data_IF_907674229749
#
_entry.id   IF_907674229749
#
_cell.length_a   1.000
_cell.length_b   1.000
_cell.length_c   1.000
_cell.angle_alpha   90.00
_cell.angle_beta   90.00
_cell.angle_gamma   90.00
#
_symmetry.space_group_name_H-M   'P 1'
#
loop_
_entity.id
_entity.type
_entity.pdbx_description
1 polymer ?
#
# COMPACT_ATOMS: atom_id res chain seq x y z
N UNK A 1 59.56 -0.76 -15.88
CA UNK A 1 58.32 -1.55 -15.32
C UNK A 1 57.36 -1.22 -16.15
N UNK A 2 57.16 -1.93 -17.74
CA UNK A 2 55.91 -1.63 -18.20
C UNK A 2 54.89 -2.40 -17.70
N UNK A 3 54.10 -1.68 -17.23
CA UNK A 3 52.44 -2.34 -16.65
C UNK A 3 51.96 -2.90 -18.44
N UNK A 4 51.82 -3.95 -18.41
CA UNK A 4 50.83 -4.94 -19.44
C UNK A 4 49.36 -4.66 -19.32
N UNK A 5 49.52 -3.33 -20.33
CA UNK A 5 48.15 -2.68 -20.43
C UNK A 5 47.03 -3.71 -20.61
N UNK A 6 46.97 -4.77 -21.04
CA UNK A 6 46.18 -6.02 -21.32
C UNK A 6 45.91 -6.38 -19.71
N UNK A 7 46.95 -6.52 -18.87
CA UNK A 7 46.43 -7.42 -17.50
C UNK A 7 45.67 -6.05 -16.74
N UNK A 8 46.18 -4.49 -17.25
CA UNK A 8 45.16 -3.94 -16.51
C UNK A 8 43.55 -3.75 -16.47
N UNK A 9 43.65 -3.97 -17.88
CA UNK A 9 42.13 -3.98 -18.44
C UNK A 9 41.40 -5.52 -17.87
N UNK A 10 41.90 -6.70 -17.71
CA UNK A 10 41.48 -7.52 -17.27
C UNK A 10 41.26 -7.53 -15.38
N UNK A 11 41.72 -6.74 -15.29
CA UNK A 11 41.85 -6.39 -13.39
C UNK A 11 40.62 -5.36 -13.09
N UNK A 12 40.57 -4.32 -14.03
CA UNK A 12 39.36 -3.50 -14.55
C UNK A 12 37.83 -4.30 -14.81
N UNK A 13 38.16 -4.66 -15.35
CA UNK A 13 36.78 -5.73 -16.11
C UNK A 13 36.35 -6.51 -14.84
N UNK A 14 36.89 -7.15 -14.08
CA UNK A 14 37.06 -8.03 -12.78
C UNK A 14 36.38 -7.28 -11.83
N UNK A 15 37.00 -5.71 -11.78
CA UNK A 15 36.42 -5.19 -10.34
C UNK A 15 35.53 -4.70 -10.57
N UNK A 16 34.82 -4.25 -12.00
CA UNK A 16 33.54 -3.44 -11.90
C UNK A 16 32.48 -4.97 -11.91
N UNK A 17 32.95 -6.41 -12.43
CA UNK A 17 31.80 -7.72 -12.07
C UNK A 17 32.25 -7.72 -10.58
N UNK A 18 32.65 -8.08 -10.05
CA UNK A 18 32.52 -8.13 -8.52
C UNK A 18 31.83 -7.30 -7.83
N UNK A 19 31.96 -5.63 -8.05
CA UNK A 19 31.22 -4.99 -7.24
C UNK A 19 29.55 -4.74 -7.74
N UNK A 20 28.92 -5.38 -9.19
CA UNK A 20 27.79 -5.11 -9.53
C UNK A 20 27.23 -6.28 -9.25
N UNK A 21 27.91 -7.54 -8.89
CA UNK A 21 27.25 -9.03 -8.27
C UNK A 21 26.19 -8.36 -6.88
N UNK A 22 26.21 -7.66 -6.34
CA UNK A 22 25.60 -7.58 -4.84
C UNK A 22 24.46 -7.13 -5.75
N UNK A 23 24.60 -5.68 -6.02
CA UNK A 23 23.20 -5.07 -6.96
C UNK A 23 22.21 -5.81 -7.61
N UNK A 24 22.94 -6.83 -8.65
CA UNK A 24 21.80 -7.43 -9.20
C UNK A 24 20.95 -8.57 -8.45
N UNK A 25 22.12 -9.22 -7.42
CA UNK A 25 21.33 -10.08 -6.34
C UNK A 25 20.06 -9.54 -5.56
N UNK A 26 20.16 -8.47 -4.98
CA UNK A 26 19.11 -7.54 -4.79
C UNK A 26 17.78 -7.26 -5.91
N UNK A 27 18.90 -7.27 -6.95
CA UNK A 27 17.30 -6.37 -7.69
C UNK A 27 16.72 -7.75 -7.87
N UNK A 28 17.68 -9.23 -8.43
CA UNK A 28 16.76 -10.60 -8.57
C UNK A 28 15.69 -10.57 -7.45
N UNK A 29 15.90 -10.71 -6.31
CA UNK A 29 15.34 -10.67 -4.78
C UNK A 29 14.34 -10.15 -5.01
N UNK A 30 14.10 -9.09 -5.03
CA UNK A 30 13.26 -7.66 -5.22
C UNK A 30 12.19 -8.14 -6.21
N UNK A 31 12.40 -8.79 -7.52
CA UNK A 31 11.59 -9.14 -8.31
C UNK A 31 10.85 -10.60 -7.99
N UNK A 32 11.43 -11.25 -7.19
CA UNK A 32 11.12 -12.57 -7.11
C UNK A 32 10.14 -12.56 -5.73
N UNK A 33 9.97 -11.59 -4.75
CA UNK A 33 9.49 -10.88 -3.71
C UNK A 33 7.51 -10.67 -4.58
N UNK A 34 8.08 -9.29 -5.61
CA UNK A 34 6.96 -9.00 -5.86
C UNK A 34 6.33 -9.84 -6.70
N UNK A 35 6.82 -10.95 -7.45
CA UNK A 35 5.97 -12.42 -7.79
C UNK A 35 4.89 -13.26 -6.84
N UNK A 36 5.62 -13.59 -5.63
CA UNK A 36 5.09 -14.33 -4.60
C UNK A 36 3.93 -13.52 -4.18
N UNK A 37 3.60 -12.49 -4.05
CA UNK A 37 3.14 -11.52 -3.35
C UNK A 37 1.83 -11.42 -4.36
N UNK A 38 2.11 -11.23 -5.98
CA UNK A 38 1.14 -11.10 -6.69
C UNK A 38 0.38 -12.22 -6.98
N UNK A 39 1.13 -13.60 -6.75
CA UNK A 39 0.69 -15.11 -6.60
C UNK A 39 -0.56 -15.08 -5.84
N UNK A 40 -0.43 -14.96 -4.60
CA UNK A 40 -1.19 -15.01 -3.19
C UNK A 40 -2.19 -13.87 -3.39
N UNK A 41 -2.10 -13.02 -3.73
CA UNK A 41 -3.29 -11.96 -3.74
C UNK A 41 -4.60 -12.73 -5.10
N UNK A 42 -3.54 -12.79 -6.25
CA UNK A 42 -4.53 -13.46 -7.24
C UNK A 42 -5.22 -14.94 -6.99
N UNK A 43 -4.22 -15.59 -6.25
CA UNK A 43 -5.22 -16.97 -5.42
C UNK A 43 -6.47 -16.50 -4.07
N UNK A 44 -6.06 -15.67 -4.46
CA UNK A 44 -7.52 -14.89 -2.83
C UNK A 44 -8.72 -14.21 -3.64
N UNK A 45 -8.27 -13.29 -4.71
CA UNK A 45 -9.06 -12.79 -5.61
C UNK A 45 -9.59 -13.76 -6.61
N UNK A 46 -9.33 -15.18 -6.82
CA UNK A 46 -9.65 -15.85 -7.80
C UNK A 46 -10.80 -16.87 -6.89
N UNK A 47 -10.54 -16.92 -5.21
CA UNK A 47 -10.85 -17.93 -4.37
C UNK A 47 -12.35 -17.31 -3.99
N UNK A 48 -12.45 -15.87 -4.18
CA UNK A 48 -13.19 -15.29 -3.67
C UNK A 48 -14.51 -14.65 -5.31
N UNK A 49 -14.10 -14.86 -6.21
CA UNK A 49 -14.46 -14.65 -7.27
C UNK A 49 -14.71 -12.97 -7.91
N UNK A 50 -13.85 -12.47 -7.00
CA UNK A 50 -13.70 -10.78 -7.12
C UNK A 50 -13.10 -10.45 -8.26
N UNK A 51 -13.46 -9.38 -9.22
CA UNK A 51 -13.03 -8.91 -9.51
C UNK A 51 -12.24 -7.36 -9.69
N UNK A 52 -10.94 -7.33 -9.38
CA UNK A 52 -10.98 -5.92 -8.63
C UNK A 52 -10.73 -5.33 -10.00
N UNK A 53 -11.65 -3.96 -10.43
CA UNK A 53 -11.31 -2.98 -10.98
C UNK A 53 -10.13 -2.40 -10.70
N UNK A 54 -10.43 -1.60 -9.30
CA UNK A 54 -8.92 -0.82 -8.79
C UNK A 54 -8.13 -1.41 -7.99
N UNK A 55 -6.93 -1.58 -8.30
CA UNK A 55 -5.76 -2.04 -7.57
C UNK A 55 -4.76 -1.29 -7.53
N UNK A 56 -4.49 -0.71 -6.41
CA UNK A 56 -2.95 -0.19 -5.85
C UNK A 56 -2.28 -1.12 -4.82
N UNK A 57 -0.95 -1.39 -5.34
CA UNK A 57 0.05 -1.71 -4.40
C UNK A 57 0.88 -0.63 -3.98
N UNK A 58 1.55 -0.58 -2.73
CA UNK A 58 3.11 0.25 -2.33
C UNK A 58 3.72 -0.67 -1.53
N UNK A 59 5.29 -0.40 -1.72
CA UNK A 59 6.02 -1.19 -0.80
C UNK A 59 6.12 -2.60 -0.67
N UNK A 60 6.20 -2.78 -1.88
CA UNK A 60 5.82 -4.41 -1.79
C UNK A 60 5.26 -5.12 -0.24
N UNK A 61 4.47 -4.29 0.28
CA UNK A 61 3.76 -5.04 1.50
C UNK A 61 2.48 -4.62 1.76
N UNK A 62 2.06 -3.61 0.66
CA UNK A 62 0.36 -3.06 1.23
C UNK A 62 0.01 -3.16 -0.05
N UNK A 63 -1.63 -3.60 0.01
CA UNK A 63 -2.63 -3.56 -1.27
C UNK A 63 -3.58 -3.43 -0.98
N UNK A 64 -4.35 -2.67 -1.85
CA UNK A 64 -5.28 -2.38 -1.41
C UNK A 64 -6.28 -2.20 -2.76
N UNK A 65 -7.85 -2.95 -2.80
CA UNK A 65 -8.11 -3.49 -4.51
C UNK A 65 -9.50 -3.34 -3.83
N UNK A 66 -10.50 -2.71 -5.05
CA UNK A 66 -11.71 -2.16 -5.15
C UNK A 66 -12.48 -3.16 -6.03
N UNK A 67 -13.26 -3.49 -5.70
CA UNK A 67 -14.19 -4.43 -6.83
C UNK A 67 -15.83 -3.73 -7.33
N UNK A 68 -16.32 -2.89 -7.80
CA UNK A 68 -16.95 -1.87 -8.26
C UNK A 68 -18.33 -2.83 -8.40
N UNK A 69 -18.45 -4.03 -8.68
CA UNK A 69 -19.39 -4.87 -9.29
C UNK A 69 -20.35 -5.35 -8.03
N UNK A 70 -19.17 -5.88 -7.04
CA UNK A 70 -19.94 -6.07 -5.75
C UNK A 70 -19.73 -5.20 -4.83
N UNK A 71 -19.20 -3.92 -4.73
CA UNK A 71 -19.15 -3.29 -4.21
C UNK A 71 -18.14 -3.04 -2.46
N UNK A 72 -17.14 -4.18 -2.94
CA UNK A 72 -16.18 -4.72 -2.06
C UNK A 72 -14.69 -3.93 -1.98
N UNK A 73 -14.20 -3.56 -0.92
CA UNK A 73 -12.98 -3.40 -0.70
C UNK A 73 -12.33 -4.68 -0.10
N UNK A 74 -10.71 -4.68 -0.76
CA UNK A 74 -10.20 -5.52 -0.17
C UNK A 74 -8.87 -4.70 0.25
N UNK A 75 -8.58 -5.55 1.40
CA UNK A 75 -6.81 -4.38 1.95
C UNK A 75 -6.36 -6.30 2.15
N UNK A 76 -4.55 -5.87 1.55
CA UNK A 76 -4.03 -7.07 2.38
C UNK A 76 -2.16 -6.20 3.03
N UNK A 77 -2.28 -6.57 3.87
CA UNK A 77 -0.73 -6.68 4.43
C UNK A 77 -0.03 -7.29 4.30
N UNK A 78 1.08 -7.47 3.85
CA UNK A 78 1.98 -8.71 3.86
C UNK A 78 2.97 -8.45 4.74
N UNK A 79 4.28 -9.29 5.52
CA UNK A 79 5.44 -9.17 5.93
C UNK A 79 5.03 -9.57 7.27
N UNK A 80 5.85 -9.42 8.44
CA UNK A 80 5.67 -9.77 9.72
C UNK A 80 4.31 -10.26 10.50
N UNK A 81 3.23 -9.25 9.88
CA UNK A 81 2.00 -9.61 10.68
C UNK A 81 1.17 -9.45 9.01
N UNK A 82 0.96 -10.61 8.53
CA UNK A 82 0.18 -10.27 7.50
C UNK A 82 -1.43 -10.75 7.77
N UNK A 83 -2.07 -9.39 7.19
CA UNK A 83 -3.83 -9.38 7.91
C UNK A 83 -4.30 -9.29 5.93
N UNK A 84 -5.10 -9.90 6.15
CA UNK A 84 -6.42 -9.23 4.95
C UNK A 84 -7.67 -9.04 5.31
N UNK A 85 -8.05 -7.94 5.02
CA UNK A 85 -9.71 -8.23 5.11
C UNK A 85 -10.24 -7.32 4.07
N UNK A 86 -11.72 -7.84 4.22
CA UNK A 86 -12.73 -7.44 3.03
C UNK A 86 -14.09 -6.71 3.89
N UNK A 87 -13.86 -5.34 3.30
CA UNK A 87 -15.15 -4.65 3.37
C UNK A 87 -16.25 -4.80 2.92
N UNK A 88 -17.66 -4.84 3.14
CA UNK A 88 -18.95 -3.99 2.39
C UNK A 88 -18.79 -3.17 2.57
N UNK A 89 -18.52 -2.20 1.50
CA UNK A 89 -19.06 -0.54 1.09
C UNK A 89 -20.36 -0.28 1.33
N UNK A 90 -21.26 -1.18 1.43
CA UNK A 90 -22.86 -0.79 1.22
C UNK A 90 -23.14 -0.82 2.88
N UNK A 91 -22.25 -0.64 3.47
CA UNK A 91 -22.63 -0.69 5.05
C UNK A 91 -21.81 0.32 5.46
N UNK A 92 -20.74 0.90 4.76
CA UNK A 92 -20.02 2.26 4.76
C UNK A 92 -20.84 3.27 4.69
N UNK A 93 -20.76 4.08 5.46
CA UNK A 93 -21.32 6.12 5.28
C UNK A 93 -20.18 6.61 4.50
N UNK A 94 -18.82 6.86 5.52
CA UNK A 94 -17.86 7.67 4.78
C UNK A 94 -16.38 6.61 4.86
N UNK A 95 -15.52 7.73 4.65
CA UNK A 95 -13.95 7.93 4.88
C UNK A 95 -13.66 9.01 5.52
N UNK A 96 -12.26 8.63 6.31
CA UNK A 96 -11.80 9.95 6.23
C UNK A 96 -10.17 9.39 7.10
N UNK A 97 -9.15 10.39 6.88
CA UNK A 97 -7.62 10.05 7.46
C UNK A 97 -7.61 10.47 8.58
N UNK A 98 -6.85 9.00 9.55
CA UNK A 98 -6.55 9.37 10.75
C UNK A 98 -4.70 9.59 10.35
N UNK A 99 -4.08 10.53 11.08
CA UNK A 99 -2.63 10.91 10.76
C UNK A 99 -2.16 11.37 12.12
N UNK A 100 -1.25 10.41 12.67
CA UNK A 100 -0.47 11.02 14.03
C UNK A 100 0.97 11.08 13.56
N UNK A 101 0.99 12.19 14.59
CA UNK A 101 2.49 12.68 14.72
C UNK A 101 3.13 12.62 16.22
N UNK A 102 4.43 12.36 16.34
CA UNK A 102 5.07 12.62 17.37
C UNK A 102 5.95 14.09 17.19
N UNK A 103 5.93 14.79 18.30
CA UNK A 103 7.26 15.89 18.63
C UNK A 103 8.25 15.00 18.86
N UNK A 104 9.21 15.15 18.06
CA UNK A 104 10.81 14.81 18.26
C UNK A 104 11.34 16.28 18.42
N UNK A 105 12.29 16.32 19.50
CA UNK A 105 12.84 17.14 20.18
C UNK A 105 14.41 17.44 19.17
N UNK A 106 15.18 17.80 18.57
CA UNK A 106 16.23 17.88 17.76
C UNK A 106 16.74 19.43 17.95
N UNK A 107 17.61 18.91 18.98
CA UNK A 107 18.66 20.60 19.56
C UNK A 107 17.66 21.65 20.14
N UNK A 108 17.56 22.53 19.77
CA UNK A 108 16.74 23.32 19.83
C UNK A 108 15.14 23.42 19.05
N UNK A 109 14.76 22.07 17.87
CA UNK A 109 13.81 23.09 17.37
C UNK A 109 13.31 21.61 17.52
N UNK A 110 11.30 21.88 17.58
CA UNK A 110 10.49 20.88 17.61
C UNK A 110 10.30 20.60 16.03
N UNK A 111 10.63 19.26 15.99
CA UNK A 111 10.28 18.38 14.71
C UNK A 111 8.89 17.50 14.82
N UNK A 112 7.70 18.02 14.05
CA UNK A 112 7.03 16.81 14.25
C UNK A 112 7.20 15.67 12.89
N UNK A 113 6.92 14.40 13.37
CA UNK A 113 7.28 13.05 12.37
C UNK A 113 5.95 12.07 13.11
N UNK A 114 5.88 12.10 11.43
CA UNK A 114 4.69 11.08 11.20
C UNK A 114 4.90 9.88 12.04
N UNK A 115 3.99 9.27 12.95
CA UNK A 115 3.98 7.73 12.95
C UNK A 115 3.33 6.69 12.65
N UNK A 116 2.24 7.10 12.45
CA UNK A 116 1.19 6.02 11.45
C UNK A 116 -0.09 7.03 10.72
N UNK A 117 0.03 6.31 9.54
CA UNK A 117 -1.33 6.95 8.93
C UNK A 117 -2.08 5.82 8.42
N UNK A 118 -3.34 6.09 8.59
CA UNK A 118 -4.46 5.38 8.51
C UNK A 118 -6.02 6.12 7.79
N UNK A 119 -6.64 4.99 6.72
CA UNK A 119 -7.90 5.52 6.10
C UNK A 119 -8.77 4.80 7.51
N UNK A 120 -9.96 5.36 7.97
CA UNK A 120 -10.85 5.15 8.85
C UNK A 120 -11.77 4.72 7.76
N UNK A 121 -12.91 4.03 7.90
CA UNK A 121 -14.25 3.46 7.40
C UNK A 121 -14.73 3.99 8.41
N UNK A 122 -15.92 4.90 8.39
CA UNK A 122 -17.27 4.77 9.42
C UNK A 122 -18.35 3.89 8.85
N UNK A 123 -18.93 3.17 9.65
CA UNK A 123 -20.22 2.58 9.05
C UNK A 123 -21.71 3.32 9.48
N UNK A 124 -22.29 2.71 8.84
CA UNK A 124 -23.73 3.55 8.68
C UNK A 124 -24.14 3.11 9.97
N UNK A 125 -24.02 1.64 10.72
CA UNK A 125 -24.36 1.80 11.76
C UNK A 125 -23.40 2.31 13.04
N UNK A 126 -23.88 3.05 13.96
CA UNK A 126 -23.44 3.65 14.88
C UNK A 126 -22.88 2.67 16.03
N UNK A 127 -23.26 1.42 16.05
CA UNK A 127 -22.85 0.30 17.10
C UNK A 127 -21.75 0.19 16.28
N UNK A 128 -21.48 -0.37 15.07
CA UNK A 128 -20.01 -0.62 14.64
C UNK A 128 -18.79 0.20 14.54
N UNK A 129 -18.21 -0.56 15.24
CA UNK A 129 -16.78 -0.02 15.52
C UNK A 129 -16.21 0.55 13.52
N UNK A 130 -15.41 1.92 13.95
CA UNK A 130 -14.62 2.35 12.88
C UNK A 130 -13.51 1.57 12.30
N UNK A 131 -13.02 0.68 11.07
CA UNK A 131 -12.23 0.01 10.72
C UNK A 131 -11.37 1.12 10.20
N UNK A 132 -9.89 0.33 10.78
CA UNK A 132 -9.32 1.31 10.05
C UNK A 132 -8.05 0.37 9.09
N UNK A 133 -7.43 1.17 7.89
CA UNK A 133 -6.95 0.62 6.76
C UNK A 133 -5.56 1.25 7.27
N UNK A 134 -4.43 0.86 7.66
CA UNK A 134 -3.32 1.14 7.58
C UNK A 134 -2.40 1.76 6.10
N UNK A 135 -1.82 2.80 6.10
CA UNK A 135 -1.22 3.16 4.98
C UNK A 135 0.35 3.46 5.07
N UNK A 136 0.15 3.97 5.95
CA UNK A 136 1.86 3.52 7.06
C UNK A 136 1.92 3.67 8.39
N UNK A 137 2.99 2.80 8.38
CA UNK A 137 3.35 2.91 10.19
C UNK A 137 4.86 3.30 10.57
N UNK A 138 5.42 4.07 10.98
CA UNK A 138 7.07 3.92 10.97
C UNK A 138 7.48 2.56 11.43
N UNK A 139 7.02 1.86 12.82
CA UNK A 139 7.89 0.51 12.75
C UNK A 139 8.09 -0.76 11.74
N UNK A 140 7.42 -0.01 11.00
CA UNK A 140 7.34 -1.21 9.60
C UNK A 140 8.06 -1.02 8.67
N UNK A 141 7.82 0.76 8.63
CA UNK A 141 8.73 1.59 7.34
C UNK A 141 9.38 2.91 7.70
N UNK A 142 10.10 2.72 7.46
CA UNK A 142 11.17 4.26 7.99
C UNK A 142 11.33 5.44 7.01
N UNK A 143 10.81 5.22 6.27
CA UNK A 143 10.16 6.78 5.24
C UNK A 143 9.16 6.68 4.80
N UNK A 144 8.57 8.15 4.74
CA UNK A 144 7.14 8.34 3.76
C UNK A 144 7.93 8.82 2.42
N UNK A 145 7.09 8.38 1.26
CA UNK A 145 7.43 8.77 -0.03
C UNK A 145 6.17 9.56 -0.49
N UNK A 146 4.97 8.55 -0.42
CA UNK A 146 3.93 8.85 -1.51
C UNK A 146 2.63 8.66 -0.99
N UNK A 147 2.79 8.18 0.69
CA UNK A 147 1.41 7.27 1.13
C UNK A 147 0.34 8.09 2.07
N UNK A 148 0.59 9.75 1.86
CA UNK A 148 -0.25 10.83 2.17
C UNK A 148 -1.15 10.82 0.63
N UNK A 149 -0.07 11.20 -0.26
CA UNK A 149 -1.25 11.35 -1.53
C UNK A 149 -1.93 10.11 -1.65
N UNK A 150 -1.33 8.76 -1.86
CA UNK A 150 -2.42 7.41 -1.91
C UNK A 150 -3.44 7.64 -0.90
N UNK A 151 -3.10 8.07 0.62
CA UNK A 151 -4.79 8.16 1.81
C UNK A 151 -5.71 8.84 0.89
N UNK A 152 -4.81 10.12 0.82
CA UNK A 152 -5.79 11.09 -0.15
C UNK A 152 -6.37 10.77 -1.35
N UNK A 153 -5.77 10.37 -2.23
CA UNK A 153 -6.43 9.93 -3.10
C UNK A 153 -7.59 8.59 -2.97
N UNK A 154 -7.01 7.96 -2.28
CA UNK A 154 -8.22 7.10 -1.61
C UNK A 154 -9.74 7.08 -1.01
N UNK A 155 -8.99 7.97 -0.28
CA UNK A 155 -10.00 8.88 1.01
C UNK A 155 -11.34 9.42 -0.61
N UNK A 156 -10.61 10.35 -1.02
CA UNK A 156 -11.20 10.69 -2.14
C UNK A 156 -12.45 9.84 -3.36
N UNK A 157 -11.81 9.08 -3.64
CA UNK A 157 -12.00 7.93 -4.95
C UNK A 157 -13.77 7.10 -3.95
N UNK A 158 -13.12 6.67 -2.60
CA UNK A 158 -14.36 6.07 -2.05
C UNK A 158 -15.31 6.86 -1.32
N UNK A 159 -15.35 7.98 -0.84
CA UNK A 159 -16.10 8.43 -0.64
C UNK A 159 -17.02 9.24 -2.10
N UNK A 160 -16.33 9.34 -3.16
CA UNK A 160 -17.13 9.52 -4.34
C UNK A 160 -17.82 8.06 -4.37
N UNK A 161 -17.47 6.89 -4.43
CA UNK A 161 -18.06 5.93 -5.10
C UNK A 161 -19.64 5.89 -4.06
N UNK A 162 -19.10 5.71 -2.94
CA UNK A 162 -20.02 5.67 -1.83
C UNK A 162 -21.37 6.83 -2.08
N UNK A 163 -21.34 8.11 -1.88
CA UNK A 163 -22.00 8.96 -2.57
C UNK A 163 -23.07 9.17 -3.56
N UNK A 164 -22.07 8.48 -5.08
CA UNK A 164 -22.72 8.13 -6.30
C UNK A 164 -23.72 6.81 -5.82
N UNK A 165 -23.39 5.83 -4.97
CA UNK A 165 -24.53 4.71 -5.16
C UNK A 165 -25.30 4.99 -3.73
N UNK A 166 -25.53 5.89 -3.12
CA UNK A 166 -26.38 6.85 -2.48
C UNK A 166 -27.67 7.22 -3.40
N UNK A 167 -27.36 7.40 -4.18
CA UNK A 167 -28.43 8.99 -4.65
C UNK A 167 -28.65 7.59 -5.86
N UNK A 168 -28.20 6.62 -6.32
CA UNK A 168 -28.93 5.29 -7.41
C UNK A 168 -29.82 4.72 -6.13
N UNK A 169 -29.49 4.31 -5.03
CA UNK A 169 -30.29 3.47 -4.15
C UNK A 169 -32.18 4.54 -4.00
N UNK A 170 -31.46 5.83 -3.65
CA UNK A 170 -32.91 7.03 -3.40
C UNK A 170 -33.52 6.95 -4.56
N UNK A 171 -33.23 6.84 -5.93
CA UNK A 171 -33.61 6.63 -7.14
C UNK A 171 -34.60 5.37 -7.51
N UNK A 172 -34.13 4.45 -6.70
CA UNK A 172 -34.66 3.17 -6.89
C UNK A 172 -35.98 2.88 -5.67
N UNK A 173 -35.89 3.55 -5.17
CA UNK A 173 -36.91 3.21 -3.90
C UNK A 173 -38.25 4.73 -4.31
N UNK A 174 -37.65 5.45 -5.40
CA UNK A 174 -38.85 6.12 -5.71
C UNK A 174 -40.09 6.07 -6.85
N UNK A 175 -39.67 4.91 -7.57
CA UNK A 175 -39.83 4.51 -8.57
C UNK A 175 -40.84 3.21 -8.40
#
# INVERSE_FOLDING_TARGET
MEMNFQGVLWILLIGILVASVPYLIHLVKARRQEKDLSESFQEFSSTRKLVLDKVQKWRNHYMLGLDLKQNILVYCRFGNYPAQMTINLNEVDHTSIDAHYEEVIYGKSKLKKLEYLDILLHFKDRNKPTKSITIFDERQIRRMVDEQFIAENWVLTLNRHLNSSEDNSKLRLAM
#
